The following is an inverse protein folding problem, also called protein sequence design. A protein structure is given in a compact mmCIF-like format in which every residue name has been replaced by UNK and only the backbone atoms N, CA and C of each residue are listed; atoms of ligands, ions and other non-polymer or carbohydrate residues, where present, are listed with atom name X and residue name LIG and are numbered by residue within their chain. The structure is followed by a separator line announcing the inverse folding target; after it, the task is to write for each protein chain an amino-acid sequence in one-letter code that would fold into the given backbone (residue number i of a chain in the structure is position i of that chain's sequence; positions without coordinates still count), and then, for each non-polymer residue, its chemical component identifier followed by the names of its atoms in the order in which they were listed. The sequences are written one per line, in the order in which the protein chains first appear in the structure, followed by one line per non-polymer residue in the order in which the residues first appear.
data_IF_279696437845
#
_entry.id   IF_279696437845
#
_cell.length_a   1.000
_cell.length_b   1.000
_cell.length_c   1.000
_cell.angle_alpha   90.00
_cell.angle_beta   90.00
_cell.angle_gamma   90.00
#
_symmetry.space_group_name_H-M   'P 1'
#
loop_
_entity.id
_entity.type
_entity.pdbx_description
1 polymer ?
#
# COMPACT_ATOMS: atom_id res chain seq x y z
N UNK A 1 -20.05 -81.22 -3.20
CA UNK A 1 -19.75 -81.32 -2.09
C UNK A 1 -18.30 -80.61 -1.57
N UNK A 2 -18.43 -79.62 -0.61
CA UNK A 2 -17.39 -78.06 -0.72
C UNK A 2 -16.06 -78.84 -0.18
N UNK A 3 -15.16 -78.40 -0.95
CA UNK A 3 -14.02 -78.10 -0.32
C UNK A 3 -12.86 -76.91 -0.28
N UNK A 4 -12.81 -76.49 1.35
CA UNK A 4 -11.84 -75.11 1.48
C UNK A 4 -10.43 -74.95 0.44
N UNK A 5 -10.05 -73.74 -0.03
CA UNK A 5 -8.60 -73.19 -0.19
C UNK A 5 -8.47 -72.07 1.16
N UNK A 6 -7.68 -72.68 2.01
CA UNK A 6 -7.35 -71.49 3.23
C UNK A 6 -6.37 -70.14 2.30
N UNK A 7 -6.94 -69.12 2.88
CA UNK A 7 -5.99 -68.35 2.18
C UNK A 7 -5.14 -67.60 3.19
N UNK A 8 -4.15 -67.80 3.00
CA UNK A 8 -2.76 -67.03 4.25
C UNK A 8 -2.51 -65.36 3.74
N UNK A 9 -3.32 -64.55 4.28
CA UNK A 9 -3.58 -62.76 3.92
C UNK A 9 -1.85 -62.43 4.78
N UNK A 10 -1.11 -62.08 4.09
CA UNK A 10 0.73 -61.41 4.46
C UNK A 10 -0.12 -60.11 4.39
N UNK A 11 0.30 -59.39 5.48
CA UNK A 11 -0.12 -57.84 5.66
C UNK A 11 1.12 -57.17 5.04
N UNK A 12 0.64 -56.47 3.84
CA UNK A 12 1.85 -55.73 3.13
C UNK A 12 1.57 -54.25 4.10
N UNK A 13 2.42 -53.70 5.50
CA UNK A 13 2.52 -52.47 6.03
C UNK A 13 3.04 -51.31 5.67
N UNK A 14 2.52 -50.47 4.37
CA UNK A 14 2.80 -49.37 3.95
C UNK A 14 2.43 -48.31 4.67
N UNK A 15 3.93 -47.94 5.43
CA UNK A 15 4.07 -46.37 5.75
C UNK A 15 3.91 -45.45 5.16
N UNK A 16 2.77 -45.24 5.16
CA UNK A 16 2.14 -43.68 5.37
C UNK A 16 3.03 -42.44 5.30
N UNK A 17 4.23 -41.90 4.70
CA UNK A 17 5.05 -40.56 5.24
C UNK A 17 4.08 -39.23 5.71
N UNK A 18 3.28 -39.04 6.91
CA UNK A 18 2.97 -37.98 6.94
C UNK A 18 3.50 -36.78 6.78
N UNK A 19 3.22 -36.16 5.32
CA UNK A 19 3.27 -34.79 5.24
C UNK A 19 2.38 -33.76 5.51
N UNK A 20 3.08 -33.04 6.69
CA UNK A 20 2.48 -32.06 7.57
C UNK A 20 2.00 -30.87 6.46
N UNK A 21 1.27 -30.02 5.93
CA UNK A 21 1.23 -28.82 5.13
C UNK A 21 1.72 -28.12 6.40
N UNK A 22 2.71 -26.81 6.29
CA UNK A 22 3.60 -26.11 6.79
C UNK A 22 1.96 -25.20 5.96
N UNK A 23 1.53 -24.49 7.26
CA UNK A 23 0.57 -23.37 7.30
C UNK A 23 1.50 -22.16 7.46
N UNK A 24 1.64 -21.69 6.38
CA UNK A 24 2.35 -19.76 5.94
C UNK A 24 1.28 -19.25 6.81
N UNK A 25 1.72 -18.82 8.43
CA UNK A 25 0.92 -17.35 8.33
C UNK A 25 0.75 -16.36 8.09
N UNK A 26 -0.23 -16.19 7.58
CA UNK A 26 -0.58 -15.30 6.57
C UNK A 26 -0.08 -13.64 7.53
N UNK A 27 0.99 -12.98 7.62
CA UNK A 27 1.13 -11.96 8.47
C UNK A 27 0.20 -10.96 7.95
N UNK A 28 -0.79 -10.51 8.80
CA UNK A 28 -1.57 -9.06 8.35
C UNK A 28 -0.60 -7.80 7.95
N UNK A 29 -0.41 -7.63 6.66
CA UNK A 29 0.50 -6.13 6.16
C UNK A 29 -0.03 -5.61 7.59
N UNK A 30 1.09 -4.46 8.03
CA UNK A 30 0.78 -3.11 8.92
C UNK A 30 1.51 -2.36 8.35
N UNK A 31 1.04 -0.92 9.08
CA UNK A 31 1.52 0.65 8.82
C UNK A 31 1.42 0.09 7.21
N UNK A 32 2.85 0.62 6.29
CA UNK A 32 3.32 1.21 4.95
C UNK A 32 3.24 -0.01 4.74
N UNK A 33 3.15 -1.25 4.93
CA UNK A 33 3.21 -2.76 3.93
C UNK A 33 1.89 -2.93 3.66
N UNK A 34 0.75 -2.09 3.78
CA UNK A 34 -0.71 -2.58 3.49
C UNK A 34 -0.65 -1.58 2.08
N UNK A 35 0.23 -0.73 1.97
CA UNK A 35 0.30 0.01 0.62
C UNK A 35 0.87 -0.91 -0.38
N UNK A 36 -0.25 -1.68 -1.54
CA UNK A 36 0.23 -2.10 -2.59
C UNK A 36 1.60 -2.07 -3.61
N UNK A 37 2.15 -2.86 -4.17
CA UNK A 37 2.58 -2.38 -5.36
C UNK A 37 2.57 -2.02 -6.37
N UNK A 38 2.68 -1.04 -7.27
CA UNK A 38 2.74 -0.50 -8.34
C UNK A 38 0.94 0.52 -7.74
N UNK A 39 0.82 1.12 -6.80
CA UNK A 39 0.13 2.08 -5.98
C UNK A 39 0.80 3.47 -5.10
N UNK A 40 0.11 4.00 -5.05
CA UNK A 40 0.14 5.50 -4.79
C UNK A 40 -0.78 5.01 -3.20
N UNK A 41 0.05 5.72 -2.04
CA UNK A 41 -0.88 5.31 -0.70
C UNK A 41 -0.76 6.48 0.00
N UNK A 42 -1.75 6.99 0.91
CA UNK A 42 -1.62 7.75 1.61
C UNK A 42 -2.35 7.61 2.95
N UNK A 43 -2.18 7.97 3.90
CA UNK A 43 -2.48 7.68 5.25
C UNK A 43 -2.80 8.59 6.03
N UNK A 44 -3.79 8.50 6.83
CA UNK A 44 -4.32 9.59 7.72
C UNK A 44 -3.58 9.64 9.16
N UNK A 45 -2.52 8.78 9.04
CA UNK A 45 -1.31 8.61 10.15
C UNK A 45 0.03 9.13 10.06
N UNK A 46 0.41 8.99 11.05
CA UNK A 46 2.51 8.99 10.64
C UNK A 46 2.67 7.29 10.33
N UNK A 47 3.88 7.46 10.05
CA UNK A 47 4.62 6.04 9.63
C UNK A 47 3.51 4.77 9.21
N UNK A 48 2.93 5.21 8.34
CA UNK A 48 1.75 4.42 7.81
C UNK A 48 0.55 4.36 8.34
N UNK A 49 0.37 4.28 9.55
CA UNK A 49 -0.56 4.48 10.84
C UNK A 49 -1.96 5.05 9.89
N UNK A 50 -3.46 4.60 10.71
CA UNK A 50 -5.13 5.14 10.44
C UNK A 50 -5.19 4.77 9.46
N UNK A 51 -6.18 5.39 8.64
CA UNK A 51 -7.13 4.81 7.42
C UNK A 51 -6.29 5.25 6.36
N UNK A 52 -6.21 4.24 5.16
CA UNK A 52 -5.43 4.42 4.00
C UNK A 52 -6.25 4.11 2.90
N UNK A 53 -6.10 5.72 2.12
CA UNK A 53 -6.49 5.10 0.37
C UNK A 53 -5.36 4.45 -0.26
N UNK A 54 -5.98 4.21 -1.64
CA UNK A 54 -4.70 3.70 -2.97
C UNK A 54 -5.34 3.96 -3.91
N UNK A 55 -4.36 4.63 -4.47
CA UNK A 55 -4.86 5.80 -5.50
C UNK A 55 -3.68 4.57 -6.57
N UNK A 56 -4.15 4.81 -8.20
CA UNK A 56 -3.58 3.86 -9.07
C UNK A 56 -4.00 5.01 -10.62
N UNK A 57 -4.35 6.26 -10.85
CA UNK A 57 -4.38 7.26 -11.21
C UNK A 57 -4.47 8.56 -10.29
N UNK A 58 -4.72 9.78 -11.03
CA UNK A 58 -5.05 10.93 -10.97
C UNK A 58 -6.64 11.04 -10.18
N UNK A 59 -6.48 11.77 -9.38
CA UNK A 59 -8.24 11.57 -8.11
C UNK A 59 -8.00 13.66 -8.14
N UNK A 60 -9.15 14.32 -8.71
CA UNK A 60 -9.36 15.48 -8.49
C UNK A 60 -10.05 16.18 -6.94
N UNK A 61 -10.56 15.16 -6.45
CA UNK A 61 -11.16 15.14 -5.47
C UNK A 61 -10.80 14.18 -4.24
N UNK A 62 -10.08 14.78 -2.98
CA UNK A 62 -9.85 13.49 -1.86
C UNK A 62 -11.05 13.37 -1.04
N UNK A 63 -12.12 14.66 -1.07
CA UNK A 63 -13.21 14.17 -0.28
C UNK A 63 -13.81 12.44 -0.70
N UNK A 64 -13.85 12.72 -2.16
CA UNK A 64 -14.82 11.59 -2.55
C UNK A 64 -14.21 10.72 -2.24
N UNK A 65 -13.02 10.26 -1.58
CA UNK A 65 -11.86 8.73 -0.76
C UNK A 65 -12.04 9.11 0.62
N UNK A 66 -12.96 10.20 1.53
CA UNK A 66 -12.34 10.69 2.72
C UNK A 66 -10.96 10.96 3.55
N UNK A 67 -10.56 11.40 2.61
CA UNK A 67 -8.41 12.03 2.68
C UNK A 67 -8.42 13.24 2.10
N UNK A 68 -9.46 13.62 2.03
CA UNK A 68 -8.92 15.11 2.08
C UNK A 68 -8.73 16.12 3.18
N UNK A 69 -7.88 16.60 3.21
CA UNK A 69 -6.99 17.58 4.01
C UNK A 69 -6.61 16.60 5.31
N UNK A 70 -6.36 15.06 5.34
CA UNK A 70 -5.74 14.22 6.10
C UNK A 70 -4.77 13.46 6.48
N UNK A 71 -4.18 13.52 4.89
CA UNK A 71 -2.59 12.74 5.25
C UNK A 71 -1.52 13.17 5.93
N UNK A 72 -0.92 12.61 6.20
CA UNK A 72 -0.12 12.69 7.40
C UNK A 72 1.22 12.23 6.56
N UNK A 73 1.25 10.82 6.11
CA UNK A 73 2.54 10.27 5.48
C UNK A 73 1.68 9.52 4.35
N UNK A 74 2.51 9.35 3.32
CA UNK A 74 2.47 8.76 2.30
C UNK A 74 3.67 7.71 1.81
N UNK A 75 2.92 6.30 0.47
CA UNK A 75 4.39 5.75 -0.23
C UNK A 75 3.76 5.70 -1.52
N UNK A 76 4.72 6.22 -2.22
CA UNK A 76 4.56 6.15 -4.06
C UNK A 76 5.93 4.59 -4.20
N UNK A 77 4.80 3.73 -4.45
CA UNK A 77 5.33 2.47 -4.69
C UNK A 77 4.92 2.13 -6.55
N UNK A 78 4.88 3.18 -7.32
CA UNK A 78 4.67 3.08 -8.58
C UNK A 78 5.83 3.74 -9.12
N UNK A 79 5.91 3.92 -10.39
CA UNK A 79 6.72 4.36 -11.12
C UNK A 79 6.58 5.87 -11.59
N UNK A 80 5.08 6.38 -11.36
CA UNK A 80 5.19 7.87 -11.57
C UNK A 80 5.64 9.34 -10.77
N UNK A 81 5.67 9.92 -11.32
CA UNK A 81 5.61 11.33 -10.69
C UNK A 81 4.50 11.81 -9.55
N UNK A 82 4.46 11.67 -8.65
CA UNK A 82 2.83 12.47 -7.90
C UNK A 82 3.19 13.56 -7.64
N UNK A 83 2.44 14.24 -7.74
CA UNK A 83 1.99 16.04 -7.42
C UNK A 83 0.77 16.00 -6.84
N UNK A 84 1.10 16.46 -5.58
CA UNK A 84 0.18 16.64 -4.21
C UNK A 84 -0.59 17.78 -4.63
N UNK A 85 -1.65 18.01 -4.84
CA UNK A 85 -2.16 19.98 -4.55
C UNK A 85 -2.76 20.38 -3.23
N UNK A 86 -2.69 21.13 -3.01
CA UNK A 86 -3.35 21.61 -1.60
C UNK A 86 -4.69 21.58 -2.07
N UNK A 87 -5.07 22.49 -3.53
CA UNK A 87 -6.76 22.32 -3.16
C UNK A 87 -7.51 21.10 -4.36
N UNK A 88 -8.80 21.02 -4.64
CA UNK A 88 -9.28 20.14 -5.28
C UNK A 88 -9.45 20.74 -6.77
N UNK A 89 -9.47 19.57 -7.78
CA UNK A 89 -9.63 20.00 -9.01
C UNK A 89 -8.02 20.54 -9.96
N UNK A 90 -6.82 19.92 -9.13
CA UNK A 90 -5.42 20.30 -9.21
C UNK A 90 -5.52 21.69 -9.46
N UNK A 91 -5.67 22.20 -8.42
CA UNK A 91 -5.64 23.92 -8.19
C UNK A 91 -4.62 24.20 -6.87
N UNK A 92 -4.10 25.84 -6.75
CA UNK A 92 -3.46 25.87 -5.44
C UNK A 92 -2.11 25.90 -5.84
N UNK A 93 -1.16 25.23 -4.96
CA UNK A 93 0.05 24.86 -4.96
C UNK A 93 0.13 22.96 -5.06
N UNK A 94 1.45 23.30 -5.62
CA UNK A 94 1.95 21.36 -5.57
C UNK A 94 3.34 21.12 -4.82
N UNK A 95 3.00 20.33 -4.00
CA UNK A 95 4.60 19.30 -3.34
C UNK A 95 4.30 17.60 -4.48
N UNK A 96 5.48 17.46 -4.38
CA UNK A 96 5.95 16.47 -5.35
C UNK A 96 6.55 15.39 -4.09
N UNK A 97 5.79 13.82 -3.95
CA UNK A 97 7.08 12.81 -3.47
C UNK A 97 7.63 12.25 -5.09
N UNK A 98 8.53 11.54 -4.54
CA UNK A 98 9.36 11.17 -5.28
C UNK A 98 8.80 9.85 -5.99
N UNK A 99 9.32 9.58 -7.74
CA UNK A 99 9.03 8.17 -7.97
C UNK A 99 9.66 7.15 -6.93
N UNK A 100 8.75 6.22 -6.97
CA UNK A 100 8.93 5.01 -5.97
C UNK A 100 10.17 4.07 -6.38
N UNK A 101 10.45 3.33 -5.50
CA UNK A 101 9.68 2.83 -3.95
C UNK A 101 10.45 3.58 -3.12
N UNK A 102 10.92 4.71 -3.43
CA UNK A 102 12.22 5.58 -2.17
C UNK A 102 11.06 6.61 -1.72
N UNK A 103 10.11 6.97 -2.75
CA UNK A 103 8.72 8.19 -1.97
C UNK A 103 8.00 7.62 -0.46
N UNK A 104 8.63 7.23 0.55
CA UNK A 104 8.05 6.98 1.95
C UNK A 104 8.03 7.63 2.82
N UNK A 105 7.65 8.32 3.58
CA UNK A 105 7.55 8.33 4.20
C UNK A 105 6.51 9.69 5.32
N UNK A 106 7.03 10.08 6.19
CA UNK A 106 5.83 11.71 6.96
C UNK A 106 5.80 12.81 6.01
N UNK A 107 4.86 12.94 5.91
CA UNK A 107 4.93 14.97 5.79
C UNK A 107 5.39 15.71 6.58
N UNK A 108 5.67 16.59 6.17
CA UNK A 108 6.55 17.71 6.92
C UNK A 108 5.39 18.34 7.71
N UNK A 109 5.52 19.04 9.00
CA UNK A 109 4.17 19.18 9.73
C UNK A 109 3.15 20.34 8.70
N UNK A 110 3.90 21.12 7.64
CA UNK A 110 3.09 22.04 7.48
C UNK A 110 2.49 21.28 6.37
N UNK A 111 2.64 20.35 5.78
CA UNK A 111 2.05 19.46 4.85
C UNK A 111 1.21 18.55 5.52
N UNK A 112 1.00 18.28 6.61
CA UNK A 112 0.23 17.25 6.97
C UNK A 112 -1.35 17.99 7.11
N UNK A 113 -2.37 17.14 6.30
CA UNK A 113 -4.20 18.04 6.75
C UNK A 113 -3.51 18.60 5.46
N UNK A 114 -3.51 18.47 4.57
CA UNK A 114 -3.10 19.85 3.84
C UNK A 114 -3.49 19.53 2.44
N UNK A 115 -3.59 18.45 1.88
CA UNK A 115 -3.45 18.06 0.37
C UNK A 115 -4.98 17.66 -0.22
N UNK A 116 -5.67 18.56 -0.89
CA UNK A 116 -6.73 17.83 -1.09
C UNK A 116 -7.28 17.23 -2.72
N UNK A 117 -6.25 17.02 -3.69
CA UNK A 117 -5.69 16.63 -4.68
C UNK A 117 -4.47 15.38 -5.19
N UNK A 118 -4.96 14.75 -5.84
CA UNK A 118 -3.78 13.82 -6.89
C UNK A 118 -3.56 13.94 -7.90
N UNK A 119 -2.47 14.00 -8.64
CA UNK A 119 -2.23 14.34 -10.06
C UNK A 119 -1.10 12.89 -10.39
N UNK A 120 -1.25 12.16 -11.26
CA UNK A 120 -0.07 11.50 -11.44
C UNK A 120 0.27 11.66 -13.04
N UNK A 121 2.04 11.74 -13.31
CA UNK A 121 2.06 12.14 -14.40
C UNK A 121 1.86 13.65 -15.31
N UNK A 122 2.02 14.48 -14.45
CA UNK A 122 1.43 15.77 -15.68
C UNK A 122 2.57 17.13 -15.23
N UNK A 123 1.97 18.20 -15.55
CA UNK A 123 2.00 19.88 -14.95
C UNK A 123 2.13 19.90 -13.77
N UNK A 124 3.13 19.93 -13.23
CA UNK A 124 2.62 20.72 -11.83
C UNK A 124 2.35 21.84 -11.43
N UNK A 125 1.82 22.74 -10.59
CA UNK A 125 1.68 23.97 -10.74
C UNK A 125 2.79 24.92 -9.85
N UNK A 126 2.64 25.54 -9.48
CA UNK A 126 3.41 26.55 -8.57
C UNK A 126 3.33 26.17 -6.94
N UNK A 127 5.03 25.71 -6.81
CA UNK A 127 5.75 25.22 -5.60
C UNK A 127 4.71 25.68 -4.29
N UNK A 128 4.53 24.68 -3.64
CA UNK A 128 3.97 25.07 -2.12
C UNK A 128 5.31 25.54 -1.39
N UNK A 129 6.60 25.83 -2.02
CA UNK A 129 7.46 26.06 -1.24
C UNK A 129 8.19 24.82 -0.12
N UNK A 130 9.21 25.10 0.15
CA UNK A 130 9.67 24.42 0.96
C UNK A 130 9.34 24.29 2.37
N UNK A 131 8.62 23.33 2.77
CA UNK A 131 8.56 23.34 4.01
C UNK A 131 10.06 23.69 5.14
N UNK A 132 9.33 24.50 6.10
CA UNK A 132 10.63 24.52 7.64
C UNK A 132 11.49 23.67 7.89
N UNK A 133 12.92 23.73 7.58
CA UNK A 133 13.37 22.28 7.85
C UNK A 133 14.10 21.57 6.88
N UNK A 134 13.38 21.56 5.64
CA UNK A 134 14.51 20.60 4.45
C UNK A 134 15.50 21.61 4.23
N UNK A 135 16.54 21.44 4.67
CA UNK A 135 17.70 21.95 3.98
C UNK A 135 18.46 20.11 3.23
N UNK A 136 18.50 21.18 1.79
CA UNK A 136 18.64 19.57 1.26
C UNK A 136 20.26 19.11 1.21
#
# INVERSE_FOLDING_TARGET
MRNTSRALFVSLAVAAGAVLPVSTEAHAADGYDRCPVGSYCMFSGLDGTGDMITLRSSTPDLAALGMNDRSKSDWNRTASTIYLWSDAGYSGCTAVTSSGPTGKGNFFPDYRDFFSSVRFDGPGGRSCGTPPGGNG
#
